data_IF_535856862517
#
_entry.id   IF_535856862517
#
_cell.length_a   1.000
_cell.length_b   1.000
_cell.length_c   1.000
_cell.angle_alpha   90.00
_cell.angle_beta   90.00
_cell.angle_gamma   90.00
#
_symmetry.space_group_name_H-M   'P 1'
#
loop_
_entity.id
_entity.type
_entity.pdbx_description
1 polymer ?
#
# COMPACT_ATOMS: atom_id res chain seq x y z
N UNK A 1 8.82 -12.35 -11.76
CA UNK A 1 8.76 -13.32 -10.47
C UNK A 1 7.79 -12.67 -9.81
N UNK A 2 6.66 -13.46 -9.87
CA UNK A 2 5.62 -12.89 -8.65
C UNK A 2 6.37 -12.39 -7.55
N UNK A 3 5.91 -11.69 -6.39
CA UNK A 3 6.64 -11.31 -5.39
C UNK A 3 5.81 -11.92 -4.29
N UNK A 4 5.70 -13.13 -3.88
CA UNK A 4 4.98 -13.66 -2.93
C UNK A 4 4.81 -13.46 -1.50
N UNK A 5 4.10 -12.34 -0.69
CA UNK A 5 4.61 -12.27 0.52
C UNK A 5 3.37 -13.14 1.29
N UNK A 6 4.49 -13.68 2.49
CA UNK A 6 4.20 -14.53 3.38
C UNK A 6 4.22 -13.96 4.57
N UNK A 7 3.20 -14.17 5.26
CA UNK A 7 3.09 -14.11 6.53
C UNK A 7 2.86 -14.87 7.83
N UNK A 8 3.12 -15.71 9.25
CA UNK A 8 2.44 -16.49 10.24
C UNK A 8 1.74 -15.37 11.09
N UNK A 9 0.34 -16.29 10.17
CA UNK A 9 -1.06 -15.72 11.15
C UNK A 9 -1.09 -15.10 12.76
N UNK A 10 -0.04 -15.96 13.94
CA UNK A 10 -0.12 -15.52 14.54
C UNK A 10 1.06 -14.71 15.06
N UNK A 11 1.78 -14.10 14.42
CA UNK A 11 2.74 -12.85 14.06
C UNK A 11 1.88 -11.87 13.93
N UNK A 12 1.01 -11.81 12.69
CA UNK A 12 0.17 -10.39 12.44
C UNK A 12 -0.77 -10.49 13.49
N UNK A 13 -1.49 -11.67 14.10
CA UNK A 13 -2.41 -11.27 15.27
C UNK A 13 -1.43 -10.65 16.23
N UNK A 14 -0.17 -11.11 16.49
CA UNK A 14 0.54 -10.11 17.61
C UNK A 14 1.01 -8.60 17.53
N UNK A 15 0.93 -8.49 16.01
CA UNK A 15 1.66 -6.73 15.85
C UNK A 15 -0.04 -6.17 15.61
N UNK A 16 -1.09 -7.14 15.38
CA UNK A 16 -2.35 -6.12 15.52
C UNK A 16 -2.66 -5.54 17.04
N UNK A 17 -2.46 -6.62 17.83
CA UNK A 17 -2.70 -6.44 19.54
C UNK A 17 -1.48 -5.36 20.21
N UNK A 18 -0.36 -5.20 19.10
CA UNK A 18 1.01 -4.74 19.77
C UNK A 18 0.61 -2.77 19.18
N UNK A 19 -0.01 -2.80 17.90
CA UNK A 19 -0.33 -1.37 17.76
C UNK A 19 -1.56 -0.89 18.43
N UNK A 20 -3.08 -1.50 18.46
CA UNK A 20 -3.84 -0.87 18.94
C UNK A 20 -4.08 -0.17 19.91
N UNK A 21 -5.20 0.77 20.26
CA UNK A 21 -5.51 1.57 20.69
C UNK A 21 -5.21 1.45 22.38
N UNK A 22 -4.19 2.19 23.20
CA UNK A 22 -3.37 1.66 24.77
C UNK A 22 -3.01 1.14 24.65
N UNK A 23 -1.53 0.24 23.51
CA UNK A 23 -1.03 -0.80 23.45
C UNK A 23 0.15 0.26 23.31
N UNK A 24 2.08 -0.52 24.18
CA UNK A 24 2.80 -0.43 23.89
C UNK A 24 3.27 0.34 22.75
N UNK A 25 2.70 0.10 21.90
CA UNK A 25 3.29 0.24 20.21
C UNK A 25 2.22 0.75 19.31
N UNK A 26 1.16 1.48 20.56
CA UNK A 26 0.31 1.97 19.87
C UNK A 26 0.45 3.12 18.05
N UNK A 27 0.01 2.71 17.36
CA UNK A 27 -0.13 3.36 15.95
C UNK A 27 -1.24 3.18 15.02
N UNK A 28 -2.11 3.73 15.09
CA UNK A 28 -3.32 4.25 14.42
C UNK A 28 -3.20 3.57 13.18
N UNK A 29 -2.46 4.11 12.10
CA UNK A 29 -1.96 3.79 10.78
C UNK A 29 -1.73 2.61 10.32
N UNK A 30 -0.29 1.82 11.30
CA UNK A 30 -0.06 0.80 11.26
C UNK A 30 -1.10 -0.35 11.82
N UNK A 31 -2.18 0.00 12.54
CA UNK A 31 -2.98 -1.07 13.14
C UNK A 31 -3.99 -0.86 12.02
N UNK A 32 -4.42 -0.05 11.60
CA UNK A 32 -5.66 0.09 10.48
C UNK A 32 -5.61 -0.81 9.55
N UNK A 33 -3.65 -0.40 8.87
CA UNK A 33 -3.23 -1.10 7.41
C UNK A 33 -3.23 -2.51 7.79
N UNK A 34 -2.67 -3.48 8.75
CA UNK A 34 -2.53 -4.79 9.02
C UNK A 34 -3.87 -5.42 9.55
N UNK A 35 -4.75 -4.77 9.93
CA UNK A 35 -5.97 -5.13 10.30
C UNK A 35 -7.02 -5.42 9.21
N UNK A 36 -6.43 -4.36 8.53
CA UNK A 36 -7.00 -4.47 6.98
C UNK A 36 -6.83 -5.86 5.95
N UNK A 37 -5.50 -6.10 6.85
CA UNK A 37 -4.84 -7.06 5.48
C UNK A 37 -5.06 -8.55 5.84
N UNK A 38 -5.04 -8.37 7.21
CA UNK A 38 -5.37 -9.78 8.00
C UNK A 38 -7.43 -9.97 7.22
N UNK A 39 -8.01 -9.17 7.66
CA UNK A 39 -9.55 -9.29 6.98
C UNK A 39 -9.10 -9.94 5.77
N UNK A 40 -8.56 -9.09 4.54
CA UNK A 40 -8.31 -9.27 3.50
C UNK A 40 -8.20 -10.90 2.99
N UNK A 41 -7.23 -11.25 3.75
CA UNK A 41 -6.57 -12.34 3.77
C UNK A 41 -7.43 -13.86 4.14
N UNK A 42 -8.03 -13.10 4.43
CA UNK A 42 -9.33 -14.44 5.04
C UNK A 42 -10.41 -14.67 4.30
N UNK A 43 -10.79 -13.34 3.83
CA UNK A 43 -11.95 -12.72 2.68
C UNK A 43 -11.80 -13.77 1.54
N UNK A 44 -11.06 -13.86 0.92
CA UNK A 44 -10.05 -13.58 -0.13
C UNK A 44 -9.14 -14.67 -0.20
N UNK A 45 -8.84 -16.11 -1.18
CA UNK A 45 -8.02 -16.94 -1.61
C UNK A 45 -7.11 -17.05 -2.50
N UNK A 46 -7.66 -15.74 -3.52
CA UNK A 46 -6.36 -15.05 -4.60
C UNK A 46 -5.50 -13.98 -4.34
N UNK A 47 -4.86 -13.67 -5.33
CA UNK A 47 -3.79 -12.58 -5.53
C UNK A 47 -3.93 -11.01 -5.11
N UNK A 48 -4.04 -10.91 -4.14
CA UNK A 48 -4.29 -9.13 -4.22
C UNK A 48 -3.61 -8.35 -4.72
N UNK A 49 -4.08 -7.00 -5.50
CA UNK A 49 -3.29 -6.28 -6.22
C UNK A 49 -3.29 -4.99 -5.45
N UNK A 50 -2.39 -4.58 -5.36
CA UNK A 50 -2.32 -3.45 -4.21
C UNK A 50 -2.33 -1.89 -5.07
N UNK A 51 -3.05 -1.37 -5.70
CA UNK A 51 -3.10 -0.18 -6.23
C UNK A 51 -2.67 1.17 -5.16
N UNK A 52 -1.47 2.08 -5.98
CA UNK A 52 -0.87 3.42 -4.88
C UNK A 52 -2.32 4.22 -5.99
N UNK A 53 -2.30 5.53 -5.56
CA UNK A 53 -3.11 6.54 -6.00
C UNK A 53 -2.61 7.44 -5.31
N UNK A 54 -2.45 8.78 -6.00
CA UNK A 54 -2.31 10.09 -5.86
C UNK A 54 -3.41 11.20 -5.13
N UNK A 55 -4.68 10.05 -5.15
CA UNK A 55 -5.92 10.84 -4.98
C UNK A 55 -6.34 11.11 -5.99
N UNK A 56 -6.03 11.15 -7.52
CA UNK A 56 -6.75 11.09 -8.60
C UNK A 56 -7.38 9.60 -9.25
N UNK A 57 -7.98 9.37 -8.93
CA UNK A 57 -9.08 7.91 -9.34
C UNK A 57 -8.17 7.62 -11.19
N UNK A 58 -7.77 8.37 -11.95
CA UNK A 58 -6.48 8.01 -12.98
C UNK A 58 -5.36 7.59 -12.59
N UNK A 59 -5.00 7.49 -11.88
CA UNK A 59 -3.94 7.03 -11.70
C UNK A 59 -3.31 5.57 -11.72
N UNK A 60 -4.46 5.31 -12.04
CA UNK A 60 -4.22 3.38 -12.12
C UNK A 60 -3.68 3.44 -13.49
N UNK A 61 -3.84 4.21 -14.31
CA UNK A 61 -3.42 3.93 -15.91
C UNK A 61 -2.55 4.86 -16.58
N UNK A 62 -2.17 5.95 -15.73
CA UNK A 62 -0.81 7.04 -16.62
C UNK A 62 -0.05 6.34 -15.65
N UNK A 63 0.91 6.12 -17.13
CA UNK A 63 2.07 5.75 -17.28
C UNK A 63 3.38 5.81 -16.77
N UNK A 64 2.87 7.41 -16.37
CA UNK A 64 3.82 8.65 -16.02
C UNK A 64 3.69 8.11 -14.17
N UNK A 65 2.52 8.05 -13.94
CA UNK A 65 2.42 7.35 -12.10
C UNK A 65 3.05 6.60 -11.98
N UNK A 66 3.09 5.12 -12.67
CA UNK A 66 3.70 3.96 -12.63
C UNK A 66 4.70 4.29 -12.66
N UNK A 67 5.20 5.08 -14.07
CA UNK A 67 6.93 4.95 -13.94
C UNK A 67 7.59 6.20 -12.74
N UNK A 68 6.84 6.72 -11.98
CA UNK A 68 7.03 7.56 -11.20
C UNK A 68 7.52 6.38 -9.55
N UNK A 69 6.47 6.05 -9.65
CA UNK A 69 6.70 4.53 -9.04
C UNK A 69 7.96 3.80 -8.52
N UNK A 70 8.33 3.33 -10.16
CA UNK A 70 9.54 3.04 -10.28
C UNK A 70 10.49 3.53 -9.81
N UNK A 71 10.55 4.65 -10.36
CA UNK A 71 11.63 5.62 -10.13
C UNK A 71 11.93 5.46 -8.61
N UNK A 72 10.88 5.48 -7.54
CA UNK A 72 10.91 5.75 -6.17
C UNK A 72 11.74 4.50 -5.45
N UNK A 73 11.30 3.28 -6.14
CA UNK A 73 11.04 2.18 -5.54
C UNK A 73 12.85 2.10 -6.24
N UNK A 74 13.66 2.31 -7.12
CA UNK A 74 14.87 2.24 -7.51
C UNK A 74 15.93 3.22 -6.30
N UNK A 75 14.91 4.62 -5.95
CA UNK A 75 16.03 4.93 -5.20
C UNK A 75 15.65 6.67 -5.67
N UNK A 76 15.33 6.94 -6.67
CA UNK A 76 15.57 8.09 -7.19
C UNK A 76 14.74 9.09 -6.36
N UNK A 77 15.76 10.48 -5.95
CA UNK A 77 14.72 11.42 -5.31
C UNK A 77 13.93 11.85 -6.73
N UNK A 78 12.90 11.35 -6.71
CA UNK A 78 11.40 12.08 -7.91
C UNK A 78 10.50 12.46 -7.17
N UNK A 79 9.96 13.79 -7.34
CA UNK A 79 8.63 14.39 -6.93
C UNK A 79 7.40 13.98 -8.07
N UNK A 80 6.36 13.67 -7.85
CA UNK A 80 5.19 13.40 -8.55
C UNK A 80 4.00 14.89 -8.86
N UNK A 81 4.32 15.29 -9.50
CA UNK A 81 3.28 16.60 -10.06
C UNK A 81 2.43 16.44 -10.62
N UNK A 82 1.13 16.39 -10.19
CA UNK A 82 -0.10 15.87 -10.91
C UNK A 82 -0.27 17.04 -12.13
N UNK A 83 -0.33 18.35 -12.13
CA UNK A 83 -1.14 18.95 -12.43
C UNK A 83 -0.50 19.51 -14.29
N UNK A 84 0.65 18.81 -14.64
CA UNK A 84 1.43 18.52 -15.61
C UNK A 84 0.62 17.43 -16.74
N UNK A 85 0.02 16.69 -15.95
CA UNK A 85 -0.89 15.75 -16.91
C UNK A 85 -2.50 16.27 -17.28
N UNK A 86 -2.25 17.66 -16.68
CA UNK A 86 -3.97 18.45 -17.46
C UNK A 86 -3.68 18.98 -18.81
N UNK A 87 -2.57 18.65 -19.39
CA UNK A 87 -2.21 19.87 -20.28
C UNK A 87 -1.90 19.05 -21.65
N UNK A 88 -2.69 17.35 -21.80
CA UNK A 88 -2.45 16.38 -23.03
C UNK A 88 -3.91 16.06 -23.64
N UNK A 89 -4.90 16.99 -22.97
CA UNK A 89 -6.01 16.42 -23.37
C UNK A 89 -6.74 17.62 -24.63
#
# INVERSE_FOLDING_TARGET
MEIEFTIDENLLMRFIEDTRPGAEMEHKGIHALISQFYTMSMLWRDSIDVVLTNGQHTSLDSERYQQYLDDKVSGKQVTFDANQDEDQD
#
